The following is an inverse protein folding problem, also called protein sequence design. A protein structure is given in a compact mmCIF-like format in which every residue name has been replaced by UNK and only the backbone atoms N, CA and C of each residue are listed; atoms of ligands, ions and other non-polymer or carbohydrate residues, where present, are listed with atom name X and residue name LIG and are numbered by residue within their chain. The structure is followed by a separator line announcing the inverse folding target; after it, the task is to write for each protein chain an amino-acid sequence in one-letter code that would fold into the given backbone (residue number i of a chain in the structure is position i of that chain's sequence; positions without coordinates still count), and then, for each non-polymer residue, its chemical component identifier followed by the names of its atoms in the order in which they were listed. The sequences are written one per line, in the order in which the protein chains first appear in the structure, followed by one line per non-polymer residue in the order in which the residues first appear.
data_IF_084162936771
#
_entry.id   IF_084162936771
#
_cell.length_a   1.000
_cell.length_b   1.000
_cell.length_c   1.000
_cell.angle_alpha   90.00
_cell.angle_beta   90.00
_cell.angle_gamma   90.00
#
_symmetry.space_group_name_H-M   'P 1'
#
loop_
_entity.id
_entity.type
_entity.pdbx_description
1 polymer ?
#
# COMPACT_ATOMS: atom_id res chain seq x y z
N UNK A 1 -10.35 34.30 -40.42
CA UNK A 1 -11.51 33.37 -39.84
C UNK A 1 -11.04 32.36 -39.30
N UNK A 2 -11.63 31.82 -38.37
CA UNK A 2 -10.81 31.02 -37.16
C UNK A 2 -11.32 29.68 -37.57
N UNK A 3 -10.64 28.44 -36.95
CA UNK A 3 -9.41 27.90 -35.73
C UNK A 3 -8.58 27.69 -36.15
N UNK A 4 -7.30 27.42 -35.76
CA UNK A 4 -6.49 26.04 -35.22
C UNK A 4 -6.86 25.35 -34.60
N UNK A 5 -6.99 23.79 -35.08
CA UNK A 5 -7.47 22.95 -34.24
C UNK A 5 -6.37 21.78 -33.48
N UNK A 6 -6.75 21.95 -31.95
CA UNK A 6 -5.76 21.51 -31.18
C UNK A 6 -6.69 19.96 -30.98
N UNK A 7 -5.34 18.98 -31.57
CA UNK A 7 -5.73 17.78 -31.17
C UNK A 7 -5.80 17.49 -29.92
N UNK A 8 -6.62 16.58 -29.71
CA UNK A 8 -7.17 15.97 -28.37
C UNK A 8 -6.21 15.59 -27.80
N UNK A 9 -5.23 15.45 -26.58
CA UNK A 9 -3.97 14.99 -26.18
C UNK A 9 -4.84 13.76 -25.36
N UNK A 10 -4.63 12.70 -26.34
CA UNK A 10 -5.69 11.25 -25.93
C UNK A 10 -5.53 10.59 -24.60
N UNK A 11 -6.65 10.24 -23.80
CA UNK A 11 -6.36 9.82 -22.29
C UNK A 11 -5.93 8.46 -21.77
N UNK A 12 -5.09 7.86 -23.52
CA UNK A 12 -3.92 7.04 -23.69
C UNK A 12 -2.38 7.52 -23.11
N UNK A 13 -2.24 8.81 -23.42
CA UNK A 13 -0.54 9.46 -22.46
C UNK A 13 -0.73 9.60 -21.03
N UNK A 14 -1.86 9.91 -20.48
CA UNK A 14 -2.18 10.00 -18.75
C UNK A 14 -2.08 9.05 -18.37
N UNK A 15 -2.70 7.69 -19.29
CA UNK A 15 -2.39 6.40 -18.07
C UNK A 15 -1.07 6.00 -18.26
N UNK A 16 -0.40 5.91 -18.92
CA UNK A 16 0.62 5.55 -19.07
C UNK A 16 2.08 6.43 -18.12
N UNK A 17 1.57 7.54 -18.37
CA UNK A 17 2.40 8.04 -17.12
C UNK A 17 2.33 8.07 -15.97
N UNK A 18 0.76 7.89 -15.78
CA UNK A 18 0.32 7.29 -14.26
C UNK A 18 0.75 6.43 -14.01
N UNK A 19 1.30 5.23 -14.94
CA UNK A 19 1.59 3.95 -14.51
C UNK A 19 3.53 3.52 -14.51
N UNK A 20 4.00 4.59 -15.11
CA UNK A 20 5.53 4.90 -14.96
C UNK A 20 5.93 5.29 -13.49
N UNK A 21 5.31 6.58 -13.14
CA UNK A 21 5.26 6.86 -11.81
C UNK A 21 5.04 6.06 -10.80
N UNK A 22 3.68 5.19 -10.76
CA UNK A 22 3.49 4.53 -9.95
C UNK A 22 4.81 3.62 -9.90
N UNK A 23 5.52 2.84 -10.70
CA UNK A 23 6.44 1.84 -11.21
C UNK A 23 7.41 2.25 -10.21
N UNK A 24 7.84 3.52 -10.92
CA UNK A 24 9.17 4.38 -10.13
C UNK A 24 9.03 4.55 -8.57
N UNK A 25 7.57 4.87 -8.05
CA UNK A 25 7.71 5.01 -7.13
C UNK A 25 7.57 3.47 -6.08
N UNK A 26 7.38 2.97 -6.26
CA UNK A 26 7.36 1.10 -6.14
C UNK A 26 8.75 1.17 -5.89
N UNK A 27 9.45 1.45 -7.24
CA UNK A 27 11.07 0.77 -7.23
C UNK A 27 11.91 1.51 -5.91
N UNK A 28 11.44 2.77 -5.61
CA UNK A 28 12.17 3.80 -4.93
C UNK A 28 11.46 3.13 -3.32
N UNK A 29 10.51 2.69 -3.14
CA UNK A 29 9.87 2.41 -2.25
C UNK A 29 10.48 0.68 -1.40
N UNK A 30 11.68 0.62 -0.84
CA UNK A 30 11.79 -0.67 -0.51
C UNK A 30 11.05 -1.30 0.41
N UNK A 31 10.35 -2.22 0.81
CA UNK A 31 9.50 -3.27 1.79
C UNK A 31 10.70 -3.02 2.99
N UNK A 32 9.83 -2.16 4.24
CA UNK A 32 9.99 -2.54 5.53
C UNK A 32 10.15 -3.65 5.83
N UNK A 33 11.12 -4.35 6.61
CA UNK A 33 11.14 -5.32 7.15
C UNK A 33 11.04 -4.99 8.65
N UNK A 34 10.18 -5.68 9.31
CA UNK A 34 9.60 -5.84 10.83
C UNK A 34 10.44 -7.08 11.52
N UNK A 35 10.71 -7.06 12.66
CA UNK A 35 11.38 -8.43 13.33
C UNK A 35 10.13 -9.11 14.01
N UNK A 36 10.09 -10.03 14.13
CA UNK A 36 8.89 -11.08 15.13
C UNK A 36 8.37 -10.35 16.48
N UNK A 37 9.61 -10.02 17.17
CA UNK A 37 8.93 -8.71 18.58
C UNK A 37 8.33 -7.84 17.91
N UNK A 38 8.93 -6.91 17.01
CA UNK A 38 8.21 -5.58 16.68
C UNK A 38 6.49 -6.03 16.40
N UNK A 39 6.78 -7.17 15.49
CA UNK A 39 5.40 -7.06 15.27
C UNK A 39 4.22 -7.87 16.46
N UNK A 40 4.72 -8.49 17.45
CA UNK A 40 4.43 -9.17 18.65
C UNK A 40 4.04 -8.06 19.20
N UNK A 41 4.91 -6.82 19.59
CA UNK A 41 4.46 -5.81 20.34
C UNK A 41 3.37 -5.08 19.54
N UNK A 42 3.48 -4.60 18.28
CA UNK A 42 2.25 -4.11 17.30
C UNK A 42 1.15 -4.50 17.56
N UNK A 43 0.87 -5.86 17.67
CA UNK A 43 -0.01 -6.54 17.79
C UNK A 43 -0.67 -7.18 19.31
N UNK A 44 0.22 -6.07 20.28
CA UNK A 44 -0.52 -6.60 21.51
C UNK A 44 -0.44 -8.16 21.67
N UNK A 45 0.13 -8.59 21.19
CA UNK A 45 0.42 -10.04 21.94
C UNK A 45 -0.55 -11.15 20.36
N UNK A 46 -1.08 -10.56 19.45
CA UNK A 46 -2.03 -10.95 18.69
C UNK A 46 -3.43 -11.12 19.36
N UNK A 47 -3.73 -10.02 20.45
CA UNK A 47 -4.83 -10.12 21.27
C UNK A 47 -6.42 -9.33 20.26
N UNK A 48 -5.77 -8.70 19.36
CA UNK A 48 -7.31 -7.83 18.19
C UNK A 48 -7.16 -8.97 17.36
N UNK A 49 -8.04 -10.02 17.03
CA UNK A 49 -8.34 -10.60 15.72
C UNK A 49 -9.35 -9.34 14.87
N UNK A 50 -9.13 -9.50 13.43
CA UNK A 50 -9.81 -8.55 12.49
C UNK A 50 -10.70 -9.74 11.95
N UNK A 51 -9.84 -10.77 11.66
CA UNK A 51 -10.59 -11.40 10.75
C UNK A 51 -9.79 -12.97 10.95
N UNK A 52 -10.09 -14.52 10.29
CA UNK A 52 -9.10 -15.25 9.50
C UNK A 52 -10.27 -16.49 8.74
N UNK A 53 -9.18 -17.56 7.69
CA UNK A 53 -10.02 -17.81 6.82
C UNK A 53 -8.55 -19.18 6.32
N UNK A 54 -8.89 -19.50 5.43
CA UNK A 54 -8.04 -20.23 4.47
C UNK A 54 -6.37 -19.48 4.31
N UNK A 55 -6.00 -18.30 4.30
CA UNK A 55 -4.96 -17.74 4.08
C UNK A 55 -4.27 -17.33 5.54
N UNK A 56 -4.51 -17.55 6.73
CA UNK A 56 -4.50 -17.18 7.61
C UNK A 56 -5.35 -16.00 8.60
N UNK A 57 -4.48 -15.36 9.47
CA UNK A 57 -5.61 -14.09 10.58
C UNK A 57 -4.75 -13.31 10.38
N UNK A 58 -6.08 -12.22 10.67
CA UNK A 58 -5.51 -10.79 10.55
C UNK A 58 -5.69 -10.25 11.26
N UNK A 59 -4.90 -9.19 12.21
CA UNK A 59 -4.82 -9.13 13.63
C UNK A 59 -4.73 -7.37 13.52
N UNK A 60 -5.84 -6.14 14.11
CA UNK A 60 -4.98 -4.99 14.43
C UNK A 60 -4.06 -4.94 15.37
N UNK A 61 -3.16 -3.79 14.88
CA UNK A 61 -1.71 -3.10 15.29
C UNK A 61 -1.80 -1.95 15.29
N UNK A 62 -0.89 -1.76 16.40
CA UNK A 62 -0.09 -0.18 16.44
C UNK A 62 0.98 0.16 16.58
N UNK A 63 2.15 0.60 15.69
CA UNK A 63 3.22 0.72 15.48
C UNK A 63 3.51 2.24 16.71
N UNK A 64 4.72 1.86 17.22
CA UNK A 64 5.18 3.28 17.96
C UNK A 64 4.97 4.62 17.74
N UNK A 65 4.82 4.88 16.88
CA UNK A 65 4.40 6.03 15.97
C UNK A 65 3.26 6.93 15.55
N UNK A 66 2.38 5.32 16.00
CA UNK A 66 0.93 5.89 16.63
C UNK A 66 0.13 5.16 14.90
N UNK A 67 1.07 4.74 14.09
CA UNK A 67 0.39 3.90 12.81
C UNK A 67 -0.61 3.03 12.89
N UNK A 68 -1.95 2.81 13.32
CA UNK A 68 -2.85 1.72 13.13
C UNK A 68 -2.51 0.95 11.76
N UNK A 69 -2.27 -0.21 11.76
CA UNK A 69 -2.04 -1.57 11.03
C UNK A 69 -2.79 -2.84 10.80
N UNK A 70 -3.38 -3.48 10.05
CA UNK A 70 -4.08 -4.56 9.92
C UNK A 70 -2.02 -5.75 9.61
N UNK A 71 -2.40 -6.85 10.74
CA UNK A 71 -1.01 -7.49 10.45
C UNK A 71 -1.91 -9.27 10.11
N UNK A 72 -1.29 -9.70 8.83
CA UNK A 72 -1.90 -10.55 8.37
C UNK A 72 -0.70 -11.75 8.95
N UNK A 73 -1.06 -13.06 9.40
CA UNK A 73 -0.36 -13.96 9.83
C UNK A 73 -0.82 -15.55 9.28
N UNK A 74 0.05 -16.10 8.77
CA UNK A 74 -0.09 -16.99 7.56
C UNK A 74 0.46 -18.79 8.11
#
# INVERSE_FOLDING_TARGET
MIQSTLRPKTKKSFLTLTMDNFLNDMERKKPIRFTSQQIWIATDNFTNLLGSGGFGSVYKGIFSNGTLVAVKIL
#
